data_IF_279357299010
#
_entry.id   IF_279357299010
#
_cell.length_a   1.000
_cell.length_b   1.000
_cell.length_c   1.000
_cell.angle_alpha   90.00
_cell.angle_beta   90.00
_cell.angle_gamma   90.00
#
_symmetry.space_group_name_H-M   'P 1'
#
loop_
_entity.id
_entity.type
_entity.pdbx_description
1 polymer ?
#
# COMPACT_ATOMS: atom_id res chain seq x y z
N UNK A 1 44.16 -27.17 3.80
CA UNK A 1 43.06 -28.00 3.56
C UNK A 1 41.67 -27.56 4.02
N UNK A 2 41.03 -26.59 2.83
CA UNK A 2 39.71 -26.14 3.71
C UNK A 2 38.52 -27.68 3.23
N UNK A 3 38.15 -27.87 4.89
CA UNK A 3 37.19 -28.56 4.84
C UNK A 3 35.73 -28.46 4.19
N UNK A 4 35.37 -28.75 2.72
CA UNK A 4 34.23 -28.14 2.21
C UNK A 4 32.92 -29.06 3.14
N UNK A 5 32.80 -28.51 4.40
CA UNK A 5 31.12 -28.93 4.86
C UNK A 5 30.09 -29.26 3.89
N UNK A 6 29.45 -30.37 3.42
CA UNK A 6 28.53 -30.74 2.96
C UNK A 6 27.52 -29.97 3.19
N UNK A 7 26.66 -29.13 2.11
CA UNK A 7 25.38 -28.49 2.39
C UNK A 7 24.44 -29.00 3.36
N UNK A 8 24.10 -28.65 4.68
CA UNK A 8 22.73 -29.14 6.12
C UNK A 8 21.83 -29.34 5.09
N UNK A 9 21.40 -30.63 4.88
CA UNK A 9 19.78 -30.52 4.16
C UNK A 9 19.37 -30.87 4.86
N UNK A 10 18.17 -29.71 4.68
CA UNK A 10 17.03 -30.05 5.88
C UNK A 10 16.00 -30.39 5.84
N UNK A 11 14.79 -31.05 6.68
CA UNK A 11 13.96 -31.80 6.22
C UNK A 11 12.88 -31.23 5.48
N UNK A 12 12.74 -29.94 5.87
CA UNK A 12 11.69 -28.85 5.60
C UNK A 12 11.65 -28.13 3.76
N UNK A 13 12.66 -29.28 3.08
CA UNK A 13 13.42 -28.82 1.72
C UNK A 13 12.72 -29.76 0.81
N UNK A 14 12.67 -31.14 1.68
CA UNK A 14 12.02 -32.11 0.73
C UNK A 14 10.43 -32.07 0.60
N UNK A 15 9.91 -30.97 0.89
CA UNK A 15 8.13 -30.99 0.85
C UNK A 15 8.04 -31.08 -0.78
N UNK A 16 6.66 -31.12 -1.22
CA UNK A 16 6.04 -31.56 -2.58
C UNK A 16 5.69 -29.85 -2.98
N UNK A 17 5.13 -29.51 -2.08
CA UNK A 17 4.92 -28.39 -2.57
C UNK A 17 4.83 -27.08 -1.46
N UNK A 18 4.62 -26.10 -2.10
CA UNK A 18 5.07 -24.93 -1.73
C UNK A 18 4.15 -24.89 -0.37
N UNK A 19 2.85 -24.97 -0.16
CA UNK A 19 2.49 -24.97 0.98
C UNK A 19 2.64 -26.11 2.54
N UNK A 20 3.25 -26.90 2.15
CA UNK A 20 3.80 -28.19 2.39
C UNK A 20 5.17 -27.61 3.49
N UNK A 21 5.86 -27.05 2.52
CA UNK A 21 7.11 -26.35 2.77
C UNK A 21 6.91 -25.39 3.98
N UNK A 22 5.82 -24.59 3.56
CA UNK A 22 5.79 -23.22 5.00
C UNK A 22 4.96 -23.67 5.78
N UNK A 23 4.33 -25.08 6.04
CA UNK A 23 3.82 -26.19 7.05
C UNK A 23 5.15 -26.39 7.98
N UNK A 24 5.88 -27.24 6.91
CA UNK A 24 7.25 -27.61 7.62
C UNK A 24 8.24 -27.01 8.42
N UNK A 25 8.34 -25.72 7.47
CA UNK A 25 9.11 -24.41 8.04
C UNK A 25 8.69 -23.71 9.43
N UNK A 26 7.24 -23.43 9.76
CA UNK A 26 6.91 -23.25 10.96
C UNK A 26 6.69 -24.39 11.98
N UNK A 27 6.41 -25.56 11.30
CA UNK A 27 7.10 -26.79 12.64
C UNK A 27 7.91 -26.88 12.91
N UNK A 28 9.02 -27.08 12.52
CA UNK A 28 10.20 -26.55 12.78
C UNK A 28 10.60 -25.38 13.26
N UNK A 29 10.29 -24.50 13.30
CA UNK A 29 10.14 -23.10 14.08
C UNK A 29 9.89 -23.19 15.65
N UNK A 30 8.70 -23.62 15.12
CA UNK A 30 8.20 -24.10 17.16
C UNK A 30 8.63 -25.04 17.49
N UNK A 31 9.13 -26.10 17.29
CA UNK A 31 10.35 -27.23 17.62
C UNK A 31 11.77 -26.38 17.99
N UNK A 32 12.22 -25.64 17.44
CA UNK A 32 13.64 -24.50 17.79
C UNK A 32 13.24 -23.65 18.89
N UNK A 33 12.18 -23.09 18.85
CA UNK A 33 11.93 -21.98 20.28
C UNK A 33 11.72 -22.77 21.43
N UNK A 34 11.13 -24.28 21.12
CA UNK A 34 11.38 -24.87 22.85
C UNK A 34 12.49 -25.50 22.58
N UNK A 35 13.17 -25.71 21.95
CA UNK A 35 14.71 -26.10 21.91
C UNK A 35 15.52 -25.24 22.87
N UNK A 36 15.11 -24.07 22.34
CA UNK A 36 16.47 -22.94 22.73
C UNK A 36 15.51 -22.17 24.14
N UNK A 37 14.39 -22.45 24.46
CA UNK A 37 13.80 -22.25 25.74
C UNK A 37 14.74 -23.01 26.92
N UNK A 38 15.10 -24.18 26.64
CA UNK A 38 15.19 -25.46 27.50
C UNK A 38 16.95 -25.33 27.63
N UNK A 39 17.30 -24.43 26.87
CA UNK A 39 19.10 -24.76 26.59
C UNK A 39 19.54 -23.43 27.80
N UNK A 40 19.94 -24.18 28.52
CA UNK A 40 20.57 -23.73 29.77
C UNK A 40 22.25 -23.27 29.79
N UNK A 41 22.87 -22.19 29.18
CA UNK A 41 24.04 -22.33 29.13
C UNK A 41 25.09 -22.99 27.72
N UNK A 42 24.94 -23.70 27.06
CA UNK A 42 25.90 -24.44 25.94
C UNK A 42 25.80 -22.87 24.84
N UNK A 43 27.32 -22.95 24.49
CA UNK A 43 27.12 -21.80 23.48
C UNK A 43 27.59 -22.17 22.36
N UNK A 44 28.12 -23.63 22.07
CA UNK A 44 27.70 -24.20 20.12
C UNK A 44 26.59 -24.35 19.82
N UNK A 45 25.58 -25.26 20.87
CA UNK A 45 24.37 -25.63 20.24
C UNK A 45 23.38 -24.45 20.20
N UNK A 46 23.34 -23.52 21.08
CA UNK A 46 22.54 -22.01 21.38
C UNK A 46 23.00 -21.59 19.52
N UNK A 47 24.63 -21.45 19.39
CA UNK A 47 24.87 -20.45 18.05
C UNK A 47 24.19 -21.28 17.03
N UNK A 48 24.33 -22.60 16.72
CA UNK A 48 23.77 -23.63 15.58
C UNK A 48 22.10 -23.29 15.72
N UNK A 49 21.10 -23.48 16.49
CA UNK A 49 19.95 -23.69 16.79
C UNK A 49 19.72 -21.75 16.11
N UNK A 50 20.32 -20.33 16.57
CA UNK A 50 20.16 -19.06 16.18
C UNK A 50 20.37 -19.31 14.91
N UNK A 51 21.63 -20.21 14.19
CA UNK A 51 21.87 -20.25 12.59
C UNK A 51 20.64 -21.00 11.71
N UNK A 52 20.23 -22.07 12.38
CA UNK A 52 19.36 -22.72 11.48
C UNK A 52 17.56 -22.08 11.76
N UNK A 53 17.65 -21.17 12.80
CA UNK A 53 16.12 -20.47 12.98
C UNK A 53 16.39 -18.91 11.56
N UNK A 54 17.43 -18.63 11.42
CA UNK A 54 17.84 -17.39 10.89
C UNK A 54 17.82 -18.01 9.29
N UNK A 55 18.01 -18.99 8.88
CA UNK A 55 17.69 -20.56 7.97
C UNK A 55 16.44 -20.27 7.71
N UNK A 56 15.94 -20.75 8.46
CA UNK A 56 14.11 -20.69 8.33
C UNK A 56 13.12 -19.47 8.11
N UNK A 57 14.13 -18.59 8.63
CA UNK A 57 13.45 -16.87 9.00
C UNK A 57 13.51 -16.64 7.12
N UNK A 58 14.67 -17.06 6.31
CA UNK A 58 14.81 -16.85 5.05
C UNK A 58 14.23 -17.37 4.29
N UNK A 59 14.09 -18.44 4.81
CA UNK A 59 13.57 -19.97 3.53
C UNK A 59 12.37 -19.17 3.41
N UNK A 60 11.38 -19.09 4.77
CA UNK A 60 9.98 -18.60 4.71
C UNK A 60 9.43 -17.06 3.67
N UNK A 61 10.61 -16.28 4.10
CA UNK A 61 10.48 -14.97 3.28
C UNK A 61 10.44 -15.38 1.85
N UNK A 62 11.20 -15.86 1.49
CA UNK A 62 11.45 -16.31 0.21
C UNK A 62 10.42 -17.02 -0.45
N UNK A 63 9.51 -18.21 0.34
CA UNK A 63 8.53 -18.85 0.00
C UNK A 63 7.24 -18.10 0.14
N UNK A 64 7.22 -16.85 1.00
CA UNK A 64 5.94 -16.44 1.00
C UNK A 64 6.17 -15.24 -0.28
N UNK A 65 7.20 -14.56 -0.99
CA UNK A 65 7.30 -13.90 -1.91
C UNK A 65 6.74 -14.56 -2.95
N UNK A 66 7.29 -15.91 -3.32
CA UNK A 66 6.77 -16.66 -4.43
C UNK A 66 5.11 -17.13 -4.14
N UNK A 67 4.52 -17.07 -3.11
CA UNK A 67 3.12 -17.47 -2.77
C UNK A 67 2.30 -16.14 -3.30
N UNK A 68 2.96 -15.40 -2.84
CA UNK A 68 2.10 -13.60 -3.21
C UNK A 68 2.61 -13.36 -4.71
N UNK A 69 3.26 -13.86 -5.48
CA UNK A 69 3.91 -13.58 -6.88
C UNK A 69 2.70 -14.25 -7.84
N UNK A 70 2.79 -15.82 -7.03
CA UNK A 70 1.52 -16.29 -7.74
C UNK A 70 -0.10 -16.12 -7.57
N UNK A 71 -0.06 -15.75 -6.46
CA UNK A 71 -1.63 -15.37 -6.03
C UNK A 71 -1.69 -13.67 -7.06
N UNK A 72 -0.74 -12.84 -7.35
CA UNK A 72 -0.81 -11.93 -7.80
C UNK A 72 -1.04 -12.04 -9.47
N UNK A 73 -0.34 -13.01 -9.90
CA UNK A 73 -0.67 -13.52 -11.49
C UNK A 73 -2.11 -13.82 -11.35
N UNK A 74 -2.45 -14.84 -10.82
CA UNK A 74 -3.77 -15.23 -10.46
C UNK A 74 -4.67 -14.57 -10.62
N UNK A 75 -4.50 -13.44 -9.74
CA UNK A 75 -5.55 -12.13 -9.89
C UNK A 75 -5.85 -11.56 -10.84
N UNK A 76 -4.17 -11.30 -11.84
CA UNK A 76 -4.53 -10.89 -12.83
C UNK A 76 -5.09 -11.26 -14.11
N UNK A 77 -4.85 -12.80 -14.31
CA UNK A 77 -5.87 -13.81 -15.48
C UNK A 77 -7.23 -13.57 -14.96
N UNK A 78 -7.72 -13.52 -13.70
CA UNK A 78 -9.06 -12.92 -13.23
C UNK A 78 -9.66 -12.14 -13.71
N UNK A 79 -8.37 -11.19 -13.41
CA UNK A 79 -8.90 -9.39 -13.65
C UNK A 79 -9.21 -9.16 -15.57
N UNK A 80 -7.94 -10.05 -16.24
CA UNK A 80 -8.01 -9.81 -17.58
C UNK A 80 -9.55 -10.69 -18.58
N UNK A 81 -9.79 -11.86 -17.98
CA UNK A 81 -11.04 -12.54 -18.44
C UNK A 81 -12.43 -11.71 -17.97
N UNK A 82 -12.41 -10.79 -16.79
CA UNK A 82 -13.36 -10.04 -16.36
C UNK A 82 -13.48 -8.77 -17.57
N UNK A 83 -11.89 -8.22 -17.73
CA UNK A 83 -12.49 -7.37 -18.61
C UNK A 83 -12.69 -7.98 -19.89
N UNK A 84 -12.05 -9.05 -20.69
CA UNK A 84 -12.76 -9.56 -22.04
C UNK A 84 -13.83 -9.44 -22.20
N UNK A 85 -14.59 -10.35 -20.83
CA UNK A 85 -16.22 -10.73 -20.94
C UNK A 85 -16.74 -9.51 -21.13
N UNK A 86 -16.57 -8.08 -20.10
CA UNK A 86 -17.49 -7.09 -20.28
C UNK A 86 -17.30 -6.37 -21.52
N UNK A 87 -15.87 -6.44 -22.23
CA UNK A 87 -16.33 -5.87 -22.85
C UNK A 87 -16.71 -6.38 -24.56
N UNK A 88 -16.54 -7.92 -24.70
CA UNK A 88 -17.03 -8.65 -25.51
C UNK A 88 -18.52 -8.40 -25.11
N UNK A 89 -19.32 -8.49 -23.99
CA UNK A 89 -20.90 -8.07 -23.89
C UNK A 89 -21.17 -7.04 -24.58
N UNK A 90 -20.39 -5.88 -24.13
CA UNK A 90 -20.44 -4.58 -24.76
C UNK A 90 -20.61 -4.78 -25.86
N UNK A 91 -19.72 -5.22 -26.54
CA UNK A 91 -19.67 -5.15 -28.29
C UNK A 91 -20.87 -6.18 -28.87
N UNK A 92 -21.44 -6.93 -28.04
CA UNK A 92 -22.04 -8.01 -28.55
C UNK A 92 -23.84 -7.53 -28.34
N UNK A 93 -23.98 -6.31 -27.02
CA UNK A 93 -24.71 -5.56 -26.91
C UNK A 93 -25.14 -4.81 -27.94
N UNK A 94 -26.59 -4.72 -28.20
CA UNK A 94 -27.30 -3.90 -29.46
C UNK A 94 -27.31 -2.78 -28.88
N UNK A 95 -26.32 -2.08 -27.87
CA UNK A 95 -26.14 -0.70 -27.42
C UNK A 95 -25.83 0.36 -28.91
N UNK A 96 -26.66 0.99 -29.29
CA UNK A 96 -26.82 1.91 -30.03
C UNK A 96 -25.30 3.19 -29.60
N UNK A 97 -24.61 3.65 -29.80
CA UNK A 97 -22.95 4.15 -29.35
C UNK A 97 -23.47 5.63 -30.42
N UNK A 98 -23.15 6.68 -29.84
CA UNK A 98 -23.39 8.19 -30.61
C UNK A 98 -22.03 8.45 -31.42
N UNK A 99 -22.35 9.32 -32.55
CA UNK A 99 -21.22 10.23 -32.96
C UNK A 99 -20.11 10.39 -31.59
N UNK A 100 -20.68 11.48 -31.04
CA UNK A 100 -19.92 11.96 -29.71
C UNK A 100 -18.93 10.44 -29.19
N UNK A 101 -19.77 9.52 -28.83
CA UNK A 101 -19.50 8.09 -28.10
C UNK A 101 -18.62 7.07 -29.09
N UNK A 102 -18.17 7.37 -30.59
CA UNK A 102 -17.80 6.61 -30.88
C UNK A 102 -16.20 6.66 -30.63
N UNK A 103 -15.18 7.63 -29.86
CA UNK A 103 -14.12 7.63 -29.44
C UNK A 103 -14.30 6.23 -28.34
N UNK A 104 -15.53 6.51 -27.74
CA UNK A 104 -15.38 5.12 -26.58
C UNK A 104 -14.96 3.42 -26.95
N UNK A 105 -16.25 3.63 -27.68
CA UNK A 105 -16.03 2.18 -28.79
C UNK A 105 -15.31 1.72 -29.25
N UNK A 106 -14.11 3.11 -29.92
CA UNK A 106 -13.00 2.35 -30.74
C UNK A 106 -12.23 2.01 -29.06
N UNK A 107 -11.82 2.70 -27.56
CA UNK A 107 -10.81 2.01 -26.44
C UNK A 107 -11.74 0.89 -26.23
N UNK A 108 -12.69 0.46 -26.15
CA UNK A 108 -13.60 -0.60 -25.59
C UNK A 108 -13.14 -1.67 -26.97
N UNK A 109 -13.17 -1.87 -28.01
CA UNK A 109 -12.70 -2.70 -29.34
C UNK A 109 -11.06 -2.92 -28.65
N UNK A 110 -10.30 -1.43 -28.85
CA UNK A 110 -9.02 -2.05 -28.69
C UNK A 110 -8.75 -3.20 -27.52
N UNK A 111 -9.18 -2.65 -26.51
CA UNK A 111 -9.33 -3.09 -25.13
C UNK A 111 -9.74 -4.45 -25.05
N UNK A 112 -10.62 -4.97 -25.61
CA UNK A 112 -11.16 -6.32 -26.17
C UNK A 112 -10.34 -6.55 -26.82
N UNK A 113 -9.55 -6.50 -27.98
CA UNK A 113 -8.53 -6.89 -28.90
C UNK A 113 -7.21 -7.14 -27.70
N UNK A 114 -6.82 -6.41 -26.69
CA UNK A 114 -5.76 -6.43 -26.05
C UNK A 114 -6.17 -7.87 -24.77
N UNK A 115 -6.93 -7.75 -24.50
CA UNK A 115 -7.58 -8.52 -23.73
C UNK A 115 -7.90 -10.09 -24.21
N UNK A 116 -7.86 -10.53 -25.42
CA UNK A 116 -8.02 -11.31 -26.08
C UNK A 116 -6.52 -12.35 -26.75
N UNK A 117 -5.98 -11.10 -27.02
CA UNK A 117 -4.56 -11.44 -27.31
C UNK A 117 -4.16 -11.57 -25.88
N UNK A 118 -4.09 -11.69 -24.97
CA UNK A 118 -3.64 -11.89 -23.34
C UNK A 118 -3.83 -13.61 -23.25
N UNK A 119 -5.25 -13.57 -23.05
CA UNK A 119 -5.69 -14.45 -22.91
C UNK A 119 -5.50 -15.95 -23.62
N UNK A 120 -5.52 -15.74 -24.99
CA UNK A 120 -4.85 -16.41 -25.91
C UNK A 120 -3.39 -16.86 -25.76
N UNK A 121 -2.63 -16.12 -25.28
CA UNK A 121 -0.93 -16.01 -24.66
C UNK A 121 -0.85 -16.68 -23.64
N UNK A 122 -1.91 -17.08 -22.96
CA UNK A 122 -1.50 -17.54 -21.39
C UNK A 122 -2.39 -18.23 -21.65
N UNK A 123 -2.88 -18.95 -22.48
CA UNK A 123 -4.17 -20.02 -22.59
C UNK A 123 -5.09 -20.04 -21.59
N UNK A 124 -5.82 -18.92 -21.42
CA UNK A 124 -6.99 -18.41 -20.43
C UNK A 124 -7.98 -19.06 -20.82
N UNK A 125 -9.10 -20.17 -20.49
CA UNK A 125 -10.10 -20.61 -20.64
C UNK A 125 -11.55 -19.13 -20.83
N UNK A 126 -11.57 -19.06 -22.45
CA UNK A 126 -12.73 -17.71 -22.59
C UNK A 126 -13.88 -18.06 -22.62
N UNK A 127 -14.09 -19.49 -22.92
CA UNK A 127 -15.23 -20.42 -22.85
C UNK A 127 -16.14 -20.51 -21.41
N UNK A 128 -15.43 -20.17 -20.12
CA UNK A 128 -15.64 -19.72 -19.12
C UNK A 128 -17.25 -18.30 -18.71
N UNK A 129 -18.14 -18.57 -19.21
CA UNK A 129 -19.02 -17.80 -19.01
C UNK A 129 -18.46 -16.78 -17.36
N UNK A 130 -18.89 -15.63 -17.13
CA UNK A 130 -18.51 -15.12 -16.04
C UNK A 130 -19.57 -16.10 -15.06
N UNK A 131 -19.64 -17.20 -14.27
CA UNK A 131 -20.59 -17.50 -13.33
C UNK A 131 -21.20 -16.33 -12.46
N UNK A 132 -21.85 -15.78 -12.49
CA UNK A 132 -22.90 -14.51 -12.09
C UNK A 132 -22.12 -15.32 -10.54
N UNK A 133 -21.42 -14.54 -10.09
CA UNK A 133 -20.58 -15.14 -8.35
C UNK A 133 -22.17 -14.36 -7.55
N UNK A 134 -23.40 -14.84 -7.48
CA UNK A 134 -23.94 -14.90 -6.65
C UNK A 134 -23.51 -15.90 -5.21
N UNK A 135 -22.90 -14.57 -4.09
CA UNK A 135 -22.26 -15.32 -2.86
C UNK A 135 -23.64 -15.69 -2.23
N UNK A 136 -24.21 -16.79 -2.54
CA UNK A 136 -25.64 -17.35 -1.52
C UNK A 136 -25.54 -18.89 -1.95
N UNK A 137 -24.96 -19.41 -0.50
CA UNK A 137 -25.15 -21.00 -0.68
C UNK A 137 -24.84 -22.13 -1.59
N UNK A 138 -23.79 -22.50 -1.79
CA UNK A 138 -23.61 -23.73 -2.23
C UNK A 138 -22.77 -24.54 -0.85
N UNK A 139 -24.07 -24.69 0.36
CA UNK A 139 -23.67 -26.20 1.00
C UNK A 139 -24.84 -26.70 0.77
N UNK A 140 -24.40 -27.98 0.43
CA UNK A 140 -25.68 -29.25 0.01
C UNK A 140 -26.29 -29.17 -0.99
N UNK A 141 -26.09 -30.08 -1.88
CA UNK A 141 -26.63 -30.95 -2.97
C UNK A 141 -26.03 -32.43 -3.04
N UNK A 142 -25.73 -32.90 -1.82
CA UNK A 142 -25.24 -34.63 -1.83
C UNK A 142 -26.45 -35.18 -1.89
N UNK A 143 -26.75 -36.49 -2.65
CA UNK A 143 -28.12 -37.25 -2.79
C UNK A 143 -28.28 -38.18 -1.28
N UNK A 144 -29.16 -37.87 -0.46
CA UNK A 144 -29.80 -38.70 0.39
C UNK A 144 -29.28 -39.66 0.56
N UNK A 145 -28.22 -39.51 1.72
CA UNK A 145 -27.37 -40.97 2.51
C UNK A 145 -28.25 -41.55 3.15
N UNK A 146 -28.38 -43.18 2.84
CA UNK A 146 -29.59 -43.72 3.46
C UNK A 146 -29.36 -43.21 4.99
N UNK A 147 -30.48 -43.35 5.76
CA UNK A 147 -31.20 -43.07 6.91
C UNK A 147 -30.40 -43.77 7.84
N UNK A 148 -29.13 -42.57 8.16
CA UNK A 148 -28.56 -43.00 9.72
C UNK A 148 -29.11 -42.34 10.63
N UNK A 149 -29.52 -42.92 11.89
CA UNK A 149 -30.38 -42.47 13.43
C UNK A 149 -29.37 -41.40 13.56
N UNK A 150 -30.05 -39.97 13.79
CA UNK A 150 -29.85 -38.32 13.81
C UNK A 150 -28.77 -38.88 15.18
N UNK A 151 -28.04 -38.41 15.91
CA UNK A 151 -26.91 -38.63 16.87
C UNK A 151 -27.88 -37.31 17.91
N UNK A 152 -28.30 -37.59 19.13
CA UNK A 152 -28.46 -37.22 20.22
C UNK A 152 -28.27 -35.39 19.71
N UNK A 153 -29.50 -34.72 20.54
CA UNK A 153 -29.28 -33.25 20.21
C UNK A 153 -28.13 -33.21 21.92
N UNK A 154 -27.37 -32.10 21.09
CA UNK A 154 -26.04 -31.95 21.78
C UNK A 154 -26.19 -31.22 23.44
N UNK A 155 -26.41 -31.46 24.86
CA UNK A 155 -26.77 -30.15 25.88
C UNK A 155 -26.99 -29.40 25.44
N UNK A 156 -28.02 -28.36 25.83
CA UNK A 156 -27.74 -26.86 25.81
C UNK A 156 -27.25 -26.31 26.53
N UNK A 157 -25.79 -25.96 26.01
CA UNK A 157 -24.96 -25.11 26.96
C UNK A 157 -25.07 -23.75 27.35
N UNK A 158 -25.63 -23.50 28.27
CA UNK A 158 -26.12 -22.15 28.92
C UNK A 158 -25.45 -21.37 28.18
N UNK A 159 -26.03 -20.44 27.41
CA UNK A 159 -25.00 -19.30 26.57
C UNK A 159 -24.22 -18.43 27.37
N UNK A 160 -22.66 -18.13 27.32
CA UNK A 160 -22.03 -17.28 28.13
C UNK A 160 -22.77 -16.00 28.29
N UNK A 161 -22.54 -15.89 29.56
CA UNK A 161 -22.70 -13.97 30.00
C UNK A 161 -22.13 -13.04 29.14
N UNK A 162 -23.06 -12.25 28.70
CA UNK A 162 -22.58 -11.22 27.66
C UNK A 162 -21.33 -10.20 28.53
N UNK A 163 -20.10 -10.07 27.90
CA UNK A 163 -18.94 -9.48 28.48
C UNK A 163 -19.59 -8.12 29.14
N UNK A 164 -18.85 -7.74 30.27
CA UNK A 164 -19.14 -6.43 30.84
C UNK A 164 -18.74 -5.44 29.93
N UNK A 165 -19.85 -4.34 30.24
CA UNK A 165 -19.23 -2.92 29.31
C UNK A 165 -18.11 -2.87 29.70
N UNK A 166 -17.47 -1.96 28.57
CA UNK A 166 -15.78 -1.64 28.46
C UNK A 166 -16.07 0.15 29.37
N UNK A 167 -14.84 0.04 30.44
CA UNK A 167 -15.11 0.70 31.36
C UNK A 167 -14.63 2.33 30.62
N UNK A 168 -15.30 3.72 31.35
CA UNK A 168 -14.89 4.61 30.73
C UNK A 168 -13.53 5.20 30.17
N UNK A 169 -13.18 5.41 29.11
CA UNK A 169 -11.56 6.40 29.07
C UNK A 169 -11.37 7.16 29.91
N UNK A 170 -9.70 7.15 30.71
CA UNK A 170 -9.50 8.07 31.42
C UNK A 170 -9.87 9.50 31.26
N UNK A 171 -10.12 10.34 31.84
CA UNK A 171 -9.86 11.88 31.52
C UNK A 171 -8.18 12.51 31.99
N UNK A 172 -7.89 12.30 30.43
CA UNK A 172 -6.76 13.46 30.61
C UNK A 172 -7.01 14.59 30.39
N UNK A 173 -6.82 15.29 31.48
CA UNK A 173 -6.79 16.61 32.74
C UNK A 173 -5.26 17.18 31.56
N UNK A 174 -6.37 18.65 30.65
CA UNK A 174 -5.37 19.20 29.78
C UNK A 174 -4.22 20.08 30.64
N UNK A 175 -2.99 20.75 29.95
CA UNK A 175 -2.11 21.05 30.80
C UNK A 175 -2.29 22.65 30.44
N UNK A 176 -2.48 23.13 31.84
CA UNK A 176 -2.77 24.51 31.53
C UNK A 176 -1.80 25.72 30.65
N UNK A 177 -2.08 26.42 29.91
CA UNK A 177 -1.36 27.20 29.39
C UNK A 177 -0.63 28.51 29.39
N UNK A 178 0.56 28.48 30.36
CA UNK A 178 1.34 29.78 30.51
C UNK A 178 1.45 30.69 29.48
N UNK A 179 1.03 31.72 29.49
CA UNK A 179 1.16 32.85 28.58
C UNK A 179 2.45 33.65 29.29
N UNK A 180 3.61 33.64 28.37
CA UNK A 180 4.45 34.69 28.69
C UNK A 180 5.02 35.15 27.35
N UNK A 181 4.33 36.45 26.45
CA UNK A 181 5.06 37.22 25.66
C UNK A 181 5.85 38.22 25.69
N UNK A 182 7.21 38.72 25.59
CA UNK A 182 7.71 39.52 25.36
C UNK A 182 7.34 40.43 24.29
N UNK A 183 7.73 41.74 24.44
CA UNK A 183 7.33 42.73 23.85
C UNK A 183 7.75 43.14 22.58
N UNK A 184 7.80 43.27 21.44
CA UNK A 184 8.64 43.61 20.15
C UNK A 184 8.69 45.57 20.38
N UNK A 185 10.03 45.20 20.04
CA UNK A 185 10.11 47.35 19.78
C UNK A 185 11.31 47.52 19.13
N UNK A 186 10.64 47.72 17.98
CA UNK A 186 11.91 49.15 16.68
C UNK A 186 12.53 48.60 16.10
N UNK A 187 12.48 48.58 14.99
CA UNK A 187 14.54 48.43 13.95
C UNK A 187 14.56 50.20 13.87
N UNK A 188 15.33 50.74 13.76
CA UNK A 188 16.49 50.28 12.19
C UNK A 188 17.93 50.34 12.27
N UNK A 189 18.54 49.95 11.12
CA UNK A 189 19.63 50.13 10.25
C UNK A 189 20.92 49.34 10.67
N UNK A 190 21.32 48.60 9.38
CA UNK A 190 22.60 48.17 9.12
C UNK A 190 23.83 49.08 9.08
N UNK A 191 25.10 48.95 9.51
CA UNK A 191 26.12 47.90 8.80
C UNK A 191 27.39 47.40 9.56
N UNK A 192 27.16 46.23 8.71
CA UNK A 192 28.47 46.21 7.91
C UNK A 192 29.63 45.28 9.52
N UNK A 193 29.98 44.40 9.36
CA UNK A 193 31.79 43.86 9.87
C UNK A 193 32.30 43.66 11.09
N UNK A 194 32.47 42.33 10.93
CA UNK A 194 33.20 42.10 11.97
C UNK A 194 33.45 40.97 13.18
N UNK A 195 33.55 39.34 12.84
CA UNK A 195 33.89 38.68 14.15
C UNK A 195 32.99 38.02 15.10
N UNK A 196 32.96 37.05 14.52
CA UNK A 196 32.21 35.81 15.17
C UNK A 196 32.78 35.73 17.02
N UNK A 197 32.26 35.68 17.66
CA UNK A 197 32.86 35.95 19.34
C UNK A 197 32.49 34.11 18.97
N UNK A 198 32.96 33.10 20.19
CA UNK A 198 32.68 32.07 20.70
C UNK A 198 32.21 31.97 21.97
N UNK A 199 30.99 31.31 22.00
CA UNK A 199 29.74 31.98 22.91
C UNK A 199 30.30 30.41 24.28
N UNK A 200 30.81 30.55 25.41
CA UNK A 200 30.98 30.11 26.14
C UNK A 200 29.85 29.43 26.97
N UNK A 201 29.99 28.20 27.22
CA UNK A 201 29.02 26.70 27.36
C UNK A 201 28.01 27.05 28.87
N UNK A 202 27.26 27.81 29.32
CA UNK A 202 26.95 27.58 30.84
C UNK A 202 25.08 28.36 30.50
N UNK A 203 24.65 27.60 30.94
CA UNK A 203 23.28 27.51 31.70
C UNK A 203 22.23 27.24 30.39
N UNK A 204 21.59 25.87 29.78
CA UNK A 204 20.42 25.45 29.33
C UNK A 204 20.00 24.44 29.68
N UNK A 205 19.21 24.19 30.79
CA UNK A 205 18.67 23.10 31.50
C UNK A 205 17.78 22.70 30.65
N UNK A 206 17.86 22.01 29.46
CA UNK A 206 16.74 21.04 28.31
C UNK A 206 16.04 20.25 29.73
N UNK A 207 14.96 20.26 29.37
CA UNK A 207 14.04 19.42 30.04
C UNK A 207 14.56 17.48 29.20
N UNK A 208 15.04 16.63 29.96
CA UNK A 208 15.35 15.37 29.43
C UNK A 208 14.47 14.48 30.18
N UNK A 209 13.60 15.16 30.85
CA UNK A 209 13.21 13.71 31.49
C UNK A 209 11.92 12.79 31.31
N UNK A 210 11.89 13.52 29.85
CA UNK A 210 10.97 12.41 28.89
C UNK A 210 11.08 11.95 28.02
N UNK A 211 12.44 11.50 28.17
CA UNK A 211 12.87 10.74 26.88
C UNK A 211 13.05 9.05 27.31
N UNK A 212 11.96 8.28 26.00
CA UNK A 212 11.65 6.91 26.48
C UNK A 212 13.51 6.25 26.33
N UNK A 213 13.89 5.90 27.28
CA UNK A 213 15.23 4.62 27.22
C UNK A 213 15.51 4.11 25.95
N UNK A 214 16.45 4.52 25.30
CA UNK A 214 16.78 4.13 23.86
C UNK A 214 17.97 2.70 24.21
N UNK A 215 17.32 1.55 23.94
CA UNK A 215 18.21 0.35 24.09
C UNK A 215 19.59 1.04 23.46
N UNK A 216 20.65 -0.01 24.39
CA UNK A 216 22.15 0.25 23.64
C UNK A 216 22.33 0.09 22.30
N UNK A 217 21.75 -1.33 21.84
CA UNK A 217 22.15 -0.93 20.72
C UNK A 217 21.47 -0.26 19.60
N UNK A 218 20.61 0.63 19.71
CA UNK A 218 20.50 2.11 18.70
C UNK A 218 21.78 2.92 18.84
N UNK A 219 22.43 2.67 19.54
CA UNK A 219 23.58 4.14 19.93
C UNK A 219 24.66 3.56 18.71
N UNK A 220 24.98 2.60 19.12
CA UNK A 220 26.07 1.92 17.84
C UNK A 220 25.03 2.43 16.26
N UNK A 221 23.77 2.02 15.90
CA UNK A 221 23.17 2.99 15.14
C UNK A 221 23.29 4.63 14.77
N UNK A 222 22.85 5.17 15.78
CA UNK A 222 23.14 6.34 15.93
C UNK A 222 24.30 7.09 15.77
N UNK A 223 24.98 6.67 16.63
CA UNK A 223 26.63 6.80 16.45
C UNK A 223 26.85 7.08 14.60
N UNK A 224 26.57 5.63 14.04
CA UNK A 224 26.98 5.57 12.25
C UNK A 224 26.22 6.79 11.72
N UNK A 225 24.92 6.98 12.78
CA UNK A 225 24.19 8.04 11.65
C UNK A 225 24.76 9.13 11.62
N UNK A 226 25.59 9.70 13.01
CA UNK A 226 26.72 11.04 13.93
C UNK A 226 27.90 11.27 12.51
N UNK A 227 28.08 9.91 12.53
CA UNK A 227 29.13 9.74 11.75
C UNK A 227 29.42 9.88 10.12
N UNK A 228 28.21 9.69 9.61
CA UNK A 228 28.11 9.23 8.16
C UNK A 228 27.44 10.88 7.75
N UNK A 229 27.55 11.67 8.34
CA UNK A 229 27.53 13.35 7.97
C UNK A 229 25.74 13.45 8.03
N UNK A 230 25.73 14.56 9.01
CA UNK A 230 24.16 15.94 8.63
C UNK A 230 24.35 15.86 7.42
N UNK A 231 24.97 15.90 6.17
CA UNK A 231 24.97 16.50 4.97
C UNK A 231 24.56 15.39 3.87
N UNK A 232 23.82 14.26 4.26
CA UNK A 232 23.37 13.54 2.92
C UNK A 232 21.71 13.85 3.13
N UNK A 233 20.77 13.98 4.11
CA UNK A 233 19.54 15.01 3.87
C UNK A 233 20.20 15.82 3.52
N UNK A 234 19.87 15.53 2.19
CA UNK A 234 19.73 16.61 1.11
C UNK A 234 18.90 18.15 1.28
N UNK A 235 19.46 19.04 0.96
CA UNK A 235 18.53 19.95 1.76
C UNK A 235 17.45 20.16 0.24
N UNK A 236 16.10 19.63 0.50
CA UNK A 236 14.87 19.36 -0.26
C UNK A 236 14.25 20.77 -0.90
N UNK A 237 14.38 21.41 -1.72
CA UNK A 237 14.24 22.71 -2.16
C UNK A 237 12.72 22.82 -1.94
N UNK A 238 12.12 21.90 -1.82
CA UNK A 238 10.42 22.00 -1.54
C UNK A 238 10.19 22.86 -0.21
N UNK A 239 9.14 23.94 -0.91
CA UNK A 239 8.88 25.03 0.74
C UNK A 239 8.35 23.86 1.65
N UNK A 240 8.48 24.37 2.66
CA UNK A 240 7.53 23.69 4.21
C UNK A 240 7.32 24.26 4.72
N UNK A 241 6.47 24.37 5.43
CA UNK A 241 5.06 24.79 6.48
C UNK A 241 6.29 25.53 7.51
N UNK A 242 6.01 26.38 8.32
CA UNK A 242 6.89 26.79 9.75
C UNK A 242 7.46 25.45 10.51
N UNK A 243 6.13 24.77 10.73
CA UNK A 243 6.20 23.24 11.43
C UNK A 243 7.21 21.90 10.57
N UNK A 244 7.84 22.48 9.76
CA UNK A 244 9.45 21.41 9.04
C UNK A 244 8.70 20.09 7.79
N UNK A 245 7.05 20.24 7.85
CA UNK A 245 6.10 19.46 7.16
C UNK A 245 6.55 19.99 5.72
N UNK A 246 6.64 19.31 4.43
CA UNK A 246 6.31 19.49 2.82
C UNK A 246 5.48 20.11 2.54
N UNK A 247 5.41 21.34 2.69
CA UNK A 247 4.10 21.84 1.78
C UNK A 247 4.36 21.20 0.76
N UNK A 248 2.86 19.85 1.01
CA UNK A 248 2.48 19.36 -0.36
C UNK A 248 1.82 20.28 -1.34
N UNK A 249 2.09 20.70 -2.34
CA UNK A 249 1.87 21.52 -3.18
C UNK A 249 0.49 20.67 -3.85
N UNK A 250 -0.77 20.87 -3.28
CA UNK A 250 -2.19 20.57 -3.90
C UNK A 250 -1.72 20.21 -5.37
N UNK A 251 -1.49 18.75 -5.99
CA UNK A 251 -1.47 18.47 -7.25
C UNK A 251 -2.67 18.99 -8.09
N UNK A 252 -3.05 19.99 -9.03
CA UNK A 252 -3.96 20.21 -10.14
C UNK A 252 -4.37 18.92 -10.29
N UNK A 253 -5.73 18.34 -9.98
CA UNK A 253 -6.44 17.30 -10.66
C UNK A 253 -6.59 17.72 -12.08
N UNK A 254 -6.05 16.76 -13.10
CA UNK A 254 -5.71 16.61 -14.50
C UNK A 254 -7.07 15.99 -15.10
N UNK A 255 -7.93 16.64 -15.66
CA UNK A 255 -9.12 16.06 -16.36
C UNK A 255 -8.64 14.97 -17.52
N UNK A 256 -7.55 14.39 -17.19
CA UNK A 256 -7.07 13.84 -18.58
C UNK A 256 -6.69 12.55 -17.50
N UNK A 257 -6.93 12.73 -16.22
CA UNK A 257 -6.46 11.53 -15.16
C UNK A 257 -7.70 10.53 -14.97
N UNK A 258 -8.03 9.54 -14.90
CA UNK A 258 -8.75 8.80 -14.58
C UNK A 258 -9.20 9.03 -12.79
N UNK A 259 -8.11 9.01 -12.16
CA UNK A 259 -8.35 8.68 -10.62
C UNK A 259 -8.41 10.35 -10.72
N UNK A 260 -7.76 11.07 -10.70
CA UNK A 260 -8.57 12.85 -11.05
C UNK A 260 -9.63 12.78 -11.37
N UNK A 261 -10.62 12.40 -11.85
CA UNK A 261 -11.94 12.23 -12.75
C UNK A 261 -12.78 12.03 -11.18
N UNK A 262 -12.57 10.76 -10.90
CA UNK A 262 -13.56 9.90 -9.82
C UNK A 262 -13.24 11.19 -8.71
N UNK A 263 -11.78 11.80 -8.31
CA UNK A 263 -12.02 12.44 -7.30
C UNK A 263 -12.86 13.93 -7.51
N UNK A 264 -12.60 14.41 -8.70
CA UNK A 264 -13.77 15.35 -9.10
C UNK A 264 -15.14 14.93 -9.16
N UNK A 265 -15.03 13.72 -9.83
CA UNK A 265 -16.92 13.53 -9.34
C UNK A 265 -17.21 13.76 -8.05
N UNK A 266 -16.51 12.93 -6.98
CA UNK A 266 -16.79 12.82 -5.96
C UNK A 266 -17.11 14.25 -5.03
N UNK A 267 -15.92 15.13 -5.42
CA UNK A 267 -15.69 16.48 -4.85
C UNK A 267 -17.34 16.83 -5.33
N UNK A 268 -17.97 17.38 -6.78
CA UNK A 268 -18.73 17.60 -7.30
C UNK A 268 -19.97 17.21 -6.32
N UNK A 269 -20.28 15.78 -6.19
CA UNK A 269 -21.18 15.17 -5.45
C UNK A 269 -21.03 15.26 -4.07
N UNK A 270 -19.92 15.52 -3.28
CA UNK A 270 -20.25 16.01 -1.93
C UNK A 270 -20.10 17.46 -1.74
N UNK A 271 -20.05 18.60 -2.84
CA UNK A 271 -20.02 19.91 -3.15
C UNK A 271 -20.99 20.24 -2.11
N UNK A 272 -22.14 20.21 -1.65
CA UNK A 272 -23.27 20.50 -1.26
C UNK A 272 -23.58 19.79 0.02
N UNK A 273 -23.02 18.90 0.69
CA UNK A 273 -22.91 18.20 1.77
C UNK A 273 -22.41 18.40 3.05
N UNK A 274 -21.78 20.00 2.38
CA UNK A 274 -21.15 20.78 3.60
C UNK A 274 -21.69 22.16 3.81
N UNK A 275 -22.37 22.30 3.28
CA UNK A 275 -23.75 23.75 3.39
C UNK A 275 -24.50 24.16 4.08
N UNK A 276 -25.49 23.02 4.27
CA UNK A 276 -25.95 22.54 6.02
C UNK A 276 -25.45 22.31 7.15
N UNK A 277 -24.71 22.67 7.79
CA UNK A 277 -24.83 22.47 9.26
C UNK A 277 -25.64 23.79 10.14
N UNK A 278 -26.70 23.18 10.18
CA UNK A 278 -27.89 23.84 11.11
C UNK A 278 -27.12 24.56 12.23
N UNK A 279 -26.17 25.74 12.52
CA UNK A 279 -25.87 25.86 13.84
C UNK A 279 -24.53 26.33 14.32
N UNK A 280 -23.84 26.60 12.96
CA UNK A 280 -22.50 27.56 12.49
C UNK A 280 -22.54 28.75 12.78
N UNK A 281 -22.25 29.94 13.83
CA UNK A 281 -22.13 31.23 13.94
C UNK A 281 -21.11 31.69 12.80
N UNK A 282 -21.39 32.98 11.85
CA UNK A 282 -20.71 33.24 10.93
C UNK A 282 -19.78 34.26 11.67
N UNK A 283 -18.37 33.28 12.15
CA UNK A 283 -17.14 34.19 12.09
C UNK A 283 -16.34 33.93 10.69
N UNK A 284 -16.60 35.44 9.44
CA UNK A 284 -15.59 35.13 8.22
C UNK A 284 -14.38 35.35 8.50
N UNK A 285 -14.02 33.94 7.68
CA UNK A 285 -12.66 33.99 7.43
C UNK A 285 -12.43 34.63 5.93
N UNK A 286 -11.60 36.30 5.71
CA UNK A 286 -11.34 36.93 4.63
C UNK A 286 -9.60 36.38 4.16
N UNK A 287 -10.29 35.37 2.97
CA UNK A 287 -8.96 35.12 2.06
C UNK A 287 -9.66 35.16 0.50
N UNK A 288 -10.37 35.82 0.55
CA UNK A 288 -10.52 36.21 -1.10
C UNK A 288 -9.29 36.91 -1.50
N UNK A 289 -8.69 36.03 -2.44
CA UNK A 289 -7.52 36.63 -4.00
C UNK A 289 -7.89 37.46 -4.78
N UNK A 290 -7.34 38.83 -4.28
CA UNK A 290 -8.08 39.57 -5.55
C UNK A 290 -6.97 39.98 -6.77
N UNK A 291 -7.25 38.97 -7.69
CA UNK A 291 -7.23 39.40 -9.58
C UNK A 291 -8.51 38.45 -10.24
N UNK A 292 -10.00 39.66 -10.53
CA UNK A 292 -10.27 40.14 -11.45
C UNK A 292 -10.22 40.95 -12.00
N UNK A 293 -10.15 40.00 -13.05
CA UNK A 293 -9.57 40.20 -14.89
C UNK A 293 -11.04 40.44 -15.46
N UNK A 294 -11.52 41.62 -15.46
CA UNK A 294 -12.37 41.98 -16.91
C UNK A 294 -13.12 41.33 -17.72
N UNK A 295 -14.32 40.99 -17.96
CA UNK A 295 -14.68 40.13 -19.09
C UNK A 295 -14.75 41.44 -20.91
N UNK A 296 -13.49 41.09 -21.44
CA UNK A 296 -13.85 41.41 -22.97
C UNK A 296 -14.68 39.98 -23.69
N UNK A 297 -15.93 40.65 -24.52
CA UNK A 297 -16.15 39.94 -24.98
C UNK A 297 -15.45 39.23 -26.01
N UNK A 298 -15.33 38.07 -26.31
CA UNK A 298 -14.63 38.06 -27.37
C UNK A 298 -15.98 36.31 -27.95
N UNK A 299 -15.93 36.05 -29.20
CA UNK A 299 -17.16 35.21 -29.73
C UNK A 299 -16.97 33.52 -29.59
N UNK A 300 -17.93 32.74 -28.94
CA UNK A 300 -18.24 31.47 -28.68
C UNK A 300 -17.63 30.91 -29.57
N UNK A 301 -16.09 29.94 -29.24
CA UNK A 301 -15.52 28.90 -29.76
C UNK A 301 -15.94 27.72 -29.09
N UNK A 302 -16.99 27.36 -29.08
CA UNK A 302 -17.65 25.95 -28.77
C UNK A 302 -16.00 24.78 -28.48
N UNK A 303 -15.29 25.34 -28.18
CA UNK A 303 -13.91 23.97 -27.42
C UNK A 303 -14.68 23.04 -26.95
N UNK A 304 -15.14 21.58 -27.97
CA UNK A 304 -14.98 20.12 -27.44
C UNK A 304 -13.60 19.65 -27.00
N UNK A 305 -13.55 19.25 -25.64
CA UNK A 305 -11.89 19.01 -25.86
C UNK A 305 -12.02 17.34 -26.17
N UNK A 306 -11.13 17.37 -27.15
CA UNK A 306 -11.10 16.24 -27.57
C UNK A 306 -9.84 15.19 -26.28
N UNK A 307 -10.82 14.34 -25.70
CA UNK A 307 -10.21 13.07 -24.47
C UNK A 307 -9.81 12.56 -25.71
N UNK A 308 -8.44 12.41 -25.34
CA UNK A 308 -7.63 11.30 -26.01
C UNK A 308 -7.95 9.77 -24.92
N UNK A 309 -8.96 9.34 -25.56
CA UNK A 309 -9.08 7.98 -24.50
C UNK A 309 -8.21 7.12 -24.59
N UNK A 310 -7.32 7.25 -26.01
CA UNK A 310 -5.99 6.06 -26.01
C UNK A 310 -5.29 6.08 -24.86
N UNK A 311 -4.88 7.33 -23.95
CA UNK A 311 -4.18 7.22 -23.12
C UNK A 311 -4.23 6.89 -21.97
N UNK A 312 -5.50 6.59 -21.77
CA UNK A 312 -6.66 6.25 -20.49
C UNK A 312 -6.47 4.94 -20.30
N UNK A 313 -6.77 4.19 -21.66
CA UNK A 313 -6.47 2.68 -21.88
C UNK A 313 -5.31 2.08 -21.64
N UNK A 314 -4.26 2.89 -22.44
CA UNK A 314 -3.08 2.48 -22.27
C UNK A 314 -2.14 2.89 -20.55
N UNK A 315 -3.09 3.27 -20.20
CA UNK A 315 -1.92 3.56 -18.49
C UNK A 315 -2.74 2.60 -17.67
N UNK A 316 -4.00 2.29 -17.73
CA UNK A 316 -4.85 1.30 -16.85
C UNK A 316 -3.97 0.12 -17.49
N UNK A 317 -3.70 -0.07 -18.40
CA UNK A 317 -2.88 -1.23 -19.41
C UNK A 317 -1.26 -1.02 -18.56
N UNK A 318 -0.91 0.09 -19.06
CA UNK A 318 0.72 -0.22 -18.26
C UNK A 318 0.84 -0.48 -16.40
N UNK A 319 -0.24 -0.43 -15.79
CA UNK A 319 -0.41 -0.71 -14.57
C UNK A 319 -0.51 -2.01 -14.33
N UNK A 320 -1.47 -3.03 -14.81
CA UNK A 320 -1.73 -4.25 -15.34
C UNK A 320 -0.34 -5.24 -16.32
N UNK A 321 0.43 -4.62 -16.96
CA UNK A 321 1.22 -5.02 -17.54
C UNK A 321 3.06 -4.29 -17.61
N UNK A 322 3.09 -3.72 -16.48
CA UNK A 322 4.60 -3.21 -16.27
C UNK A 322 5.43 -4.47 -16.07
N UNK A 323 6.51 -5.04 -16.36
CA UNK A 323 7.52 -5.94 -16.23
C UNK A 323 8.04 -6.00 -14.55
N UNK A 324 7.63 -6.52 -13.51
CA UNK A 324 8.48 -5.97 -12.38
C UNK A 324 10.04 -6.32 -12.95
N UNK A 325 10.42 -5.36 -12.49
CA UNK A 325 12.07 -4.95 -12.69
C UNK A 325 12.60 -5.63 -11.79
N UNK A 326 12.95 -7.26 -11.84
CA UNK A 326 13.27 -8.33 -10.63
C UNK A 326 13.26 -9.66 -11.41
N UNK A 327 12.29 -10.12 -12.22
CA UNK A 327 12.29 -11.39 -12.53
C UNK A 327 13.52 -12.24 -13.51
N UNK A 328 13.76 -12.79 -12.91
CA UNK A 328 14.97 -13.40 -13.55
C UNK A 328 14.71 -14.51 -15.13
N UNK A 329 13.75 -14.41 -15.20
CA UNK A 329 12.97 -14.89 -16.64
C UNK A 329 13.96 -14.28 -18.24
N UNK A 330 13.82 -13.09 -18.05
CA UNK A 330 14.41 -12.87 -19.01
C UNK A 330 15.64 -12.95 -20.02
N UNK A 331 16.65 -13.83 -19.10
CA UNK A 331 17.93 -13.51 -19.38
C UNK A 331 18.31 -14.87 -20.04
N UNK A 332 17.48 -16.04 -20.29
CA UNK A 332 17.25 -17.20 -20.77
C UNK A 332 17.24 -18.09 -22.42
N UNK A 333 17.25 -16.56 -22.98
CA UNK A 333 16.15 -17.50 -24.65
C UNK A 333 17.63 -16.29 -25.72
N UNK A 334 18.45 -16.95 -25.34
CA UNK A 334 20.09 -16.60 -26.57
C UNK A 334 20.87 -17.71 -26.23
N UNK A 335 20.53 -19.00 -26.73
CA UNK A 335 21.99 -19.55 -27.15
C UNK A 335 20.96 -21.20 -27.23
N UNK A 336 20.16 -21.19 -28.27
CA UNK A 336 20.19 -22.65 -28.68
C UNK A 336 19.59 -22.21 -30.40
N UNK A 337 20.55 -22.05 -31.29
CA UNK A 337 20.36 -22.73 -33.00
C UNK A 337 20.97 -24.11 -33.22
N UNK A 338 20.85 -25.14 -33.21
CA UNK A 338 21.84 -26.21 -34.27
C UNK A 338 21.73 -26.27 -35.54
N UNK A 339 22.30 -26.44 -35.71
CA UNK A 339 22.24 -27.01 -37.74
C UNK A 339 21.70 -27.61 -37.98
#
# INVERSE_FOLDING_TARGET
MAETTAPVQYPWQTARSDIEQCEAIETRRAELQVLLAAEDNGDATLTAHIQEWNTLTQARSVLNAKLLEQENLRLKHEAVLDLFHICNDILKSHVEFDQTEAALLHCIRESHQMASAYCVKHQLDQSREPSSTNPSSENSAVAPPATIPAPPPPPAMSAPPPPPPPGPPPSFAAPEPTEKRPKRETAPSLPTTSQLPKPSAEGFKSPLALRTPLKPVNNAYLADVAKSGKSILRRTDFPRSPGGTPCRQRRRLSTADGADLVLLALRRKFANVNGDSPGGSPLASPLASPFATTPSAQPKREYTPHINCSHLAHRVLLLLWSPHPGSPACDAVALASPL
#
